data_IF_236320636056
#
_entry.id   IF_236320636056
#
_cell.length_a   1.000
_cell.length_b   1.000
_cell.length_c   1.000
_cell.angle_alpha   90.00
_cell.angle_beta   90.00
_cell.angle_gamma   90.00
#
_symmetry.space_group_name_H-M   'P 1'
#
loop_
_entity.id
_entity.type
_entity.pdbx_description
1 polymer ?
#
# COMPACT_ATOMS: atom_id res chain seq x y z
N UNK A 1 5.36 -37.52 22.49
CA UNK A 1 6.71 -37.28 22.68
C UNK A 1 7.58 -37.94 21.81
N UNK A 2 7.81 -36.97 20.61
CA UNK A 2 8.44 -37.26 19.83
C UNK A 2 9.68 -36.70 19.73
N UNK A 3 11.14 -36.62 20.23
CA UNK A 3 12.24 -36.77 19.86
C UNK A 3 12.76 -36.35 18.20
N UNK A 4 12.51 -35.53 17.29
CA UNK A 4 13.37 -35.47 15.90
C UNK A 4 14.64 -35.36 16.28
N UNK A 5 15.46 -37.02 16.67
CA UNK A 5 16.57 -36.65 16.29
C UNK A 5 17.37 -36.81 14.85
N UNK A 6 17.79 -35.30 14.84
CA UNK A 6 18.61 -34.58 13.68
C UNK A 6 20.13 -35.54 13.42
N UNK A 7 20.59 -35.43 12.97
CA UNK A 7 21.78 -35.72 12.79
C UNK A 7 22.74 -34.46 12.64
N UNK A 8 23.89 -34.74 13.29
CA UNK A 8 24.64 -33.28 13.52
C UNK A 8 25.72 -33.36 12.43
N UNK A 9 25.05 -32.38 11.46
CA UNK A 9 25.87 -32.45 10.02
C UNK A 9 24.99 -31.28 9.02
N UNK A 10 23.76 -31.14 9.16
CA UNK A 10 22.73 -30.63 8.21
C UNK A 10 23.57 -28.78 8.73
N UNK A 11 23.07 -28.50 7.85
CA UNK A 11 22.84 -26.50 7.35
C UNK A 11 21.79 -26.30 8.50
N UNK A 12 21.90 -25.83 9.56
CA UNK A 12 20.81 -25.26 10.27
C UNK A 12 19.27 -24.69 9.18
N UNK A 13 18.23 -25.02 9.86
CA UNK A 13 17.03 -24.64 9.09
C UNK A 13 16.75 -23.15 9.76
N UNK A 14 15.78 -22.32 9.04
CA UNK A 14 15.23 -21.20 9.22
C UNK A 14 14.21 -21.74 10.76
N UNK A 15 13.87 -22.64 10.91
CA UNK A 15 13.24 -22.76 12.69
C UNK A 15 14.62 -23.40 13.66
N UNK A 16 15.36 -23.79 13.23
CA UNK A 16 16.55 -23.55 14.25
C UNK A 16 16.68 -22.30 14.63
N UNK A 17 16.87 -21.69 13.44
CA UNK A 17 17.43 -20.18 14.00
C UNK A 17 16.51 -19.08 14.63
N UNK A 18 15.04 -19.76 14.55
CA UNK A 18 13.86 -19.17 15.35
C UNK A 18 13.73 -19.60 16.62
N UNK A 19 14.37 -20.52 16.91
CA UNK A 19 13.99 -21.33 17.94
C UNK A 19 15.23 -20.70 19.23
N UNK A 20 16.64 -20.86 18.36
CA UNK A 20 17.60 -19.88 18.97
C UNK A 20 17.37 -18.88 19.19
N UNK A 21 17.02 -17.81 18.67
CA UNK A 21 16.00 -16.50 18.92
C UNK A 21 15.49 -16.55 20.17
N UNK A 22 14.19 -17.21 19.89
CA UNK A 22 13.25 -16.98 21.16
C UNK A 22 13.72 -18.05 22.53
N UNK A 23 15.39 -18.62 22.19
CA UNK A 23 15.92 -19.29 23.62
C UNK A 23 15.18 -20.45 23.98
N UNK A 24 14.23 -21.36 22.95
CA UNK A 24 13.75 -22.46 22.96
C UNK A 24 14.83 -23.74 22.85
N UNK A 25 16.49 -23.31 21.87
CA UNK A 25 16.86 -24.37 21.66
C UNK A 25 17.67 -25.18 22.84
N UNK A 26 18.20 -26.37 22.66
CA UNK A 26 18.45 -27.27 23.52
C UNK A 26 19.93 -27.08 23.52
N UNK A 27 20.83 -26.85 24.51
CA UNK A 27 21.89 -26.33 24.67
C UNK A 27 23.27 -27.08 23.64
N UNK A 28 23.10 -28.42 23.54
CA UNK A 28 23.95 -28.57 22.32
C UNK A 28 23.71 -28.40 21.09
N UNK A 29 22.28 -28.18 20.77
CA UNK A 29 22.29 -27.52 19.34
C UNK A 29 22.36 -25.72 19.47
N UNK A 30 22.26 -25.38 19.90
CA UNK A 30 22.74 -23.74 20.33
C UNK A 30 24.15 -23.70 20.45
N UNK A 31 25.38 -24.81 21.03
CA UNK A 31 26.47 -24.73 19.96
C UNK A 31 26.65 -24.52 18.91
N UNK A 32 26.30 -26.05 18.71
CA UNK A 32 26.32 -26.84 17.04
C UNK A 32 26.06 -25.47 15.99
N UNK A 33 24.76 -24.35 16.41
CA UNK A 33 24.63 -23.26 15.69
C UNK A 33 25.78 -22.22 15.53
N UNK A 34 26.27 -21.81 16.71
CA UNK A 34 26.91 -20.65 17.41
C UNK A 34 27.73 -21.01 16.76
N UNK A 35 28.90 -22.10 16.45
CA UNK A 35 29.65 -22.63 15.52
C UNK A 35 29.63 -22.47 14.28
N UNK A 36 28.23 -22.48 13.74
CA UNK A 36 27.93 -22.77 12.28
C UNK A 36 27.99 -21.05 11.82
N UNK A 37 27.51 -20.19 12.59
CA UNK A 37 27.17 -19.11 12.86
C UNK A 37 28.54 -18.20 12.54
N UNK A 38 29.39 -18.58 13.80
CA UNK A 38 31.10 -18.01 13.64
C UNK A 38 31.90 -17.63 12.07
N UNK A 39 31.52 -19.39 11.65
CA UNK A 39 31.80 -19.68 10.11
C UNK A 39 31.10 -19.12 9.01
N UNK A 40 29.55 -18.13 9.04
CA UNK A 40 28.94 -17.69 8.09
C UNK A 40 28.66 -16.30 9.08
N UNK A 41 29.42 -15.22 8.43
CA UNK A 41 29.47 -13.66 9.00
C UNK A 41 28.05 -13.04 8.40
N UNK A 42 27.13 -13.90 7.08
CA UNK A 42 26.07 -13.33 6.40
C UNK A 42 24.91 -13.60 7.61
N UNK A 43 25.08 -15.29 8.09
CA UNK A 43 23.43 -15.71 8.65
C UNK A 43 23.54 -15.24 10.11
N UNK A 44 25.18 -14.55 10.77
CA UNK A 44 25.40 -14.30 11.97
C UNK A 44 24.70 -12.66 11.68
N UNK A 45 24.77 -11.38 10.83
CA UNK A 45 24.09 -10.55 11.03
C UNK A 45 22.49 -10.92 10.84
N UNK A 46 22.17 -11.67 10.48
CA UNK A 46 20.65 -11.69 10.34
C UNK A 46 20.18 -11.98 11.41
N UNK A 47 20.58 -12.95 12.43
CA UNK A 47 19.84 -13.64 13.58
C UNK A 47 20.21 -12.58 14.52
N UNK A 48 21.32 -11.71 14.39
CA UNK A 48 21.50 -10.70 15.27
C UNK A 48 20.69 -9.88 15.16
N UNK A 49 19.81 -9.54 14.01
CA UNK A 49 18.72 -8.77 13.24
C UNK A 49 17.59 -9.16 14.28
N UNK A 50 16.88 -10.24 13.97
CA UNK A 50 15.81 -10.97 14.92
C UNK A 50 15.98 -10.66 16.41
N UNK A 51 17.56 -11.23 17.23
CA UNK A 51 17.24 -10.89 18.72
C UNK A 51 17.70 -9.59 18.89
N UNK A 52 17.69 -8.15 18.24
CA UNK A 52 17.21 -7.20 18.34
C UNK A 52 15.71 -6.61 18.12
N UNK A 53 15.09 -7.49 17.42
CA UNK A 53 14.08 -7.51 17.11
C UNK A 53 12.90 -7.85 18.36
N UNK A 54 13.34 -9.20 18.80
CA UNK A 54 13.11 -9.71 19.83
C UNK A 54 12.96 -8.77 21.19
N UNK A 55 14.56 -8.75 21.63
CA UNK A 55 14.52 -7.56 22.41
C UNK A 55 13.53 -6.23 22.33
N UNK A 56 13.41 -5.44 21.32
CA UNK A 56 12.86 -4.20 21.29
C UNK A 56 11.58 -5.01 21.71
N UNK A 57 10.62 -5.74 21.03
CA UNK A 57 8.96 -5.99 21.08
C UNK A 57 9.40 -6.76 22.77
N UNK A 58 9.94 -7.83 23.33
CA UNK A 58 10.20 -7.69 24.72
C UNK A 58 9.78 -6.53 25.90
N UNK A 59 10.95 -5.44 25.19
CA UNK A 59 11.42 -4.21 26.30
C UNK A 59 9.71 -3.55 26.26
N UNK A 60 8.63 -3.65 25.17
CA UNK A 60 7.27 -2.94 24.80
C UNK A 60 6.64 -3.86 25.85
N UNK A 61 6.54 -4.71 25.66
CA UNK A 61 5.70 -5.95 26.39
C UNK A 61 5.62 -5.98 27.70
N UNK A 62 7.25 -5.91 28.47
CA UNK A 62 7.78 -5.73 29.67
C UNK A 62 7.05 -4.53 30.64
N UNK A 63 6.62 -3.22 30.14
CA UNK A 63 6.28 -2.03 30.91
C UNK A 63 4.78 -2.26 30.70
N UNK A 64 4.01 -3.39 30.39
CA UNK A 64 2.69 -3.41 30.53
C UNK A 64 1.76 -3.96 31.86
N UNK A 65 2.62 -5.35 32.61
CA UNK A 65 2.41 -6.14 33.59
C UNK A 65 3.26 -5.74 34.78
N UNK A 66 2.27 -6.19 35.89
CA UNK A 66 2.01 -6.41 37.02
C UNK A 66 2.65 -5.77 38.27
N UNK A 67 1.85 -5.20 39.14
CA UNK A 67 2.71 -5.05 40.59
C UNK A 67 3.05 -5.91 41.41
N UNK A 68 4.17 -6.39 41.19
CA UNK A 68 5.21 -7.56 42.00
C UNK A 68 4.48 -7.91 43.16
N UNK A 69 4.23 -8.58 44.06
CA UNK A 69 3.74 -8.96 45.47
C UNK A 69 5.09 -8.87 45.94
N UNK A 70 4.87 -8.39 46.99
CA UNK A 70 6.33 -7.88 47.88
C UNK A 70 7.12 -9.55 48.17
N UNK A 71 8.26 -9.50 48.83
CA UNK A 71 9.16 -10.31 49.50
C UNK A 71 9.88 -9.25 50.23
N UNK A 72 10.07 -8.89 51.76
CA UNK A 72 10.38 -8.60 52.58
C UNK A 72 12.10 -9.22 52.18
N UNK A 73 12.84 -7.66 52.70
CA UNK A 73 14.14 -8.17 52.36
C UNK A 73 15.39 -7.58 52.66
N UNK A 74 15.90 -6.48 53.58
CA UNK A 74 17.31 -6.19 53.32
C UNK A 74 17.38 -4.98 52.76
N UNK A 75 17.21 -4.10 53.61
CA UNK A 75 17.27 -2.56 54.06
C UNK A 75 19.10 -2.19 53.46
N UNK A 76 19.60 -1.28 52.38
CA UNK A 76 20.70 -0.48 51.99
C UNK A 76 20.12 0.63 51.99
N UNK A 77 19.71 1.92 52.48
CA UNK A 77 19.90 2.94 51.95
C UNK A 77 20.83 3.48 51.38
N UNK A 78 20.88 3.51 49.87
CA UNK A 78 21.84 4.09 49.01
C UNK A 78 21.08 5.49 48.90
N UNK A 79 21.21 6.74 48.92
CA UNK A 79 20.49 8.09 48.90
C UNK A 79 20.44 8.25 47.27
N UNK A 80 19.74 7.39 46.31
CA UNK A 80 19.96 8.24 44.89
C UNK A 80 19.59 9.14 45.01
N UNK A 81 20.03 10.00 44.30
CA UNK A 81 20.08 11.34 43.77
C UNK A 81 18.79 11.63 43.10
N UNK A 82 17.91 12.32 43.11
CA UNK A 82 16.62 12.57 41.87
C UNK A 82 17.50 13.11 40.60
N UNK A 83 17.58 11.86 39.65
CA UNK A 83 18.48 12.35 38.06
C UNK A 83 16.97 13.21 37.90
N UNK A 84 16.89 13.88 36.89
CA UNK A 84 16.15 14.54 36.33
C UNK A 84 15.78 13.68 35.13
N UNK A 85 15.69 12.24 34.50
CA UNK A 85 15.24 11.97 33.68
C UNK A 85 13.80 11.71 33.24
N UNK A 86 12.89 12.53 33.96
CA UNK A 86 11.82 12.26 33.20
C UNK A 86 11.91 13.10 32.37
N UNK A 87 12.17 14.23 31.86
CA UNK A 87 12.05 14.88 30.49
C UNK A 87 12.27 14.35 29.28
N UNK A 88 13.75 13.37 29.08
CA UNK A 88 14.20 13.12 28.01
C UNK A 88 13.45 11.48 27.14
N UNK A 89 12.70 10.63 28.68
CA UNK A 89 12.38 9.36 28.69
C UNK A 89 10.83 9.91 27.73
N UNK A 90 10.05 11.56 28.32
CA UNK A 90 8.50 11.32 27.53
C UNK A 90 9.07 12.03 26.38
N UNK A 91 9.83 12.91 25.32
CA UNK A 91 10.14 13.68 24.69
C UNK A 91 10.66 12.27 23.45
N UNK A 92 11.24 11.53 23.90
CA UNK A 92 11.84 10.20 23.39
C UNK A 92 10.38 9.82 23.23
N UNK A 93 9.33 9.06 24.21
CA UNK A 93 8.53 8.34 23.39
C UNK A 93 7.21 8.89 22.41
N UNK A 94 7.24 10.47 22.79
CA UNK A 94 6.44 11.37 21.89
C UNK A 94 7.11 11.54 20.14
N UNK A 95 8.76 11.26 20.33
CA UNK A 95 9.02 10.94 18.95
C UNK A 95 8.93 9.53 18.43
N UNK A 96 9.15 8.92 18.78
CA UNK A 96 9.04 7.65 18.74
C UNK A 96 6.87 7.38 18.47
N UNK A 97 6.44 7.68 18.78
CA UNK A 97 4.77 7.35 19.10
C UNK A 97 4.50 8.42 17.41
N UNK A 98 5.19 9.88 17.07
CA UNK A 98 4.99 10.45 16.07
C UNK A 98 5.55 9.96 14.71
N UNK A 99 6.69 9.10 14.58
CA UNK A 99 7.08 8.40 14.08
C UNK A 99 6.11 7.22 12.92
N UNK A 100 5.87 6.24 14.54
CA UNK A 100 5.21 5.41 14.16
C UNK A 100 3.59 5.69 13.45
N UNK A 101 2.98 6.89 14.15
CA UNK A 101 1.83 7.68 13.03
C UNK A 101 1.97 7.89 11.77
N UNK A 102 3.24 8.59 11.61
CA UNK A 102 3.89 9.15 10.49
C UNK A 102 3.70 7.47 9.35
N UNK A 103 4.17 6.84 9.57
CA UNK A 103 4.81 6.26 9.12
C UNK A 103 2.90 5.18 8.67
N UNK A 104 2.25 4.94 9.68
CA UNK A 104 1.06 4.77 9.32
C UNK A 104 0.08 5.44 8.33
N UNK A 105 0.29 6.77 8.46
CA UNK A 105 -0.26 7.64 7.48
C UNK A 105 0.47 7.30 6.29
N UNK A 106 1.41 7.18 6.10
CA UNK A 106 2.02 7.11 4.70
C UNK A 106 1.81 6.00 4.26
N UNK A 107 1.68 4.68 5.34
CA UNK A 107 1.21 3.39 4.40
C UNK A 107 0.08 3.56 3.99
N UNK A 108 -1.00 3.89 5.02
CA UNK A 108 -2.49 4.00 4.38
C UNK A 108 -2.79 4.99 3.34
N UNK A 109 -2.15 6.19 2.96
CA UNK A 109 -2.06 6.94 1.88
C UNK A 109 -1.40 6.30 0.85
N UNK A 110 -0.33 5.60 0.90
CA UNK A 110 -0.07 4.67 -0.47
C UNK A 110 -0.65 3.64 -0.52
N UNK A 111 -1.83 3.39 0.42
CA UNK A 111 -2.39 1.92 -0.05
C UNK A 111 -3.53 1.85 -0.62
N UNK A 112 -3.95 3.86 -0.17
CA UNK A 112 -5.36 3.97 -1.00
C UNK A 112 -4.98 4.34 -2.73
N UNK A 113 -3.94 4.81 -2.74
CA UNK A 113 -3.32 5.00 -4.26
C UNK A 113 -3.20 3.94 -5.38
N UNK A 114 -4.22 4.29 -6.47
CA UNK A 114 -4.30 3.43 -7.55
C UNK A 114 -2.84 3.66 -8.14
N UNK A 115 -2.43 2.77 -8.52
CA UNK A 115 -1.14 2.77 -9.79
C UNK A 115 -1.70 3.08 -10.76
N UNK A 116 -0.81 3.20 -11.97
CA UNK A 116 -1.15 3.45 -13.63
C UNK A 116 -1.21 2.22 -14.06
N UNK A 117 -0.85 1.22 -14.23
CA UNK A 117 -1.27 0.03 -14.58
C UNK A 117 -2.80 -0.25 -13.94
N UNK A 118 -2.94 -0.35 -12.70
CA UNK A 118 -4.37 -0.59 -12.31
C UNK A 118 -5.60 0.20 -13.00
N UNK A 119 -5.20 1.13 -13.47
CA UNK A 119 -6.52 1.98 -13.65
C UNK A 119 -6.21 2.29 -15.40
N UNK A 120 -5.32 2.05 -16.13
CA UNK A 120 -5.45 1.64 -17.66
C UNK A 120 -6.02 -0.36 -17.79
N UNK A 121 -5.94 -1.04 -16.72
CA UNK A 121 -6.55 -1.97 -16.90
C UNK A 121 -7.54 -2.24 -16.69
N UNK A 122 -8.10 -0.97 -15.51
CA UNK A 122 -9.72 -0.98 -15.42
C UNK A 122 -10.05 0.06 -16.67
N UNK A 123 -9.36 0.42 -17.33
CA UNK A 123 -10.33 1.35 -18.04
C UNK A 123 -10.42 0.55 -19.59
N UNK A 124 -9.81 -0.47 -19.62
CA UNK A 124 -9.49 -1.59 -20.99
C UNK A 124 -10.40 -2.40 -20.87
N UNK A 125 -10.92 -2.72 -19.20
CA UNK A 125 -12.20 -3.67 -19.31
C UNK A 125 -13.53 -2.98 -19.38
N UNK A 126 -13.47 -1.92 -18.39
CA UNK A 126 -14.60 -0.95 -18.83
C UNK A 126 -15.00 -0.61 -20.30
N UNK A 127 -13.78 -0.35 -21.14
CA UNK A 127 -14.57 -0.20 -22.47
C UNK A 127 -15.01 -1.56 -23.39
N UNK A 128 -14.32 -2.58 -22.82
CA UNK A 128 -15.07 -3.86 -23.45
C UNK A 128 -16.45 -4.21 -22.73
N UNK A 129 -16.66 -4.04 -21.55
CA UNK A 129 -17.84 -4.04 -20.96
C UNK A 129 -18.75 -3.02 -21.33
N UNK A 130 -18.55 -2.30 -21.87
CA UNK A 130 -19.63 -0.63 -22.51
C UNK A 130 -19.60 -1.01 -24.24
N UNK A 131 -18.81 -1.58 -24.74
CA UNK A 131 -18.70 -2.09 -25.96
C UNK A 131 -19.65 -3.47 -26.41
N UNK A 132 -19.57 -4.27 -25.30
CA UNK A 132 -20.64 -4.93 -24.96
C UNK A 132 -22.55 -5.09 -24.60
N UNK A 133 -22.54 -4.17 -24.05
CA UNK A 133 -23.69 -3.70 -23.76
C UNK A 133 -24.27 -2.61 -24.55
N UNK A 134 -25.84 -2.67 -24.92
CA UNK A 134 -26.39 -1.87 -25.90
C UNK A 134 -26.86 -0.91 -24.63
N UNK A 135 -26.65 0.38 -25.03
CA UNK A 135 -26.90 1.49 -24.14
C UNK A 135 -28.30 2.17 -24.57
N UNK A 136 -28.75 2.16 -23.61
CA UNK A 136 -30.60 2.72 -23.66
C UNK A 136 -30.37 4.49 -24.25
N UNK A 137 -30.91 4.69 -24.93
CA UNK A 137 -30.67 6.61 -25.13
C UNK A 137 -31.24 7.40 -23.91
N UNK A 138 -31.10 7.15 -22.83
CA UNK A 138 -32.25 7.52 -21.77
C UNK A 138 -30.42 8.00 -21.14
N UNK A 139 -30.33 9.47 -20.76
CA UNK A 139 -28.89 10.04 -20.11
C UNK A 139 -29.20 9.68 -18.63
N UNK A 140 -28.07 9.66 -17.68
CA UNK A 140 -28.23 8.94 -16.33
C UNK A 140 -28.91 9.70 -15.36
N UNK A 141 -29.78 9.39 -14.82
CA UNK A 141 -30.64 9.87 -14.41
C UNK A 141 -30.06 10.93 -12.85
N UNK A 142 -29.21 10.50 -12.51
CA UNK A 142 -28.29 11.54 -11.84
C UNK A 142 -26.52 11.83 -12.10
N UNK A 143 -26.62 12.49 -12.75
CA UNK A 143 -25.28 13.08 -13.17
C UNK A 143 -24.70 13.87 -11.92
N UNK A 144 -23.50 13.82 -11.47
CA UNK A 144 -22.17 14.36 -10.79
C UNK A 144 -22.17 15.45 -11.40
N UNK A 145 -22.80 17.26 -11.05
CA UNK A 145 -21.90 17.67 -11.26
C UNK A 145 -20.81 18.44 -11.73
N UNK A 146 -19.96 17.23 -10.86
CA UNK A 146 -18.37 17.62 -11.24
C UNK A 146 -18.02 16.53 -12.37
N UNK A 147 -19.00 15.99 -12.90
CA UNK A 147 -18.65 14.90 -14.30
C UNK A 147 -18.20 15.97 -15.41
N UNK A 148 -16.97 16.31 -16.12
CA UNK A 148 -16.81 16.57 -17.07
C UNK A 148 -18.18 17.05 -18.24
N UNK A 149 -18.30 17.99 -18.46
CA UNK A 149 -19.63 18.31 -20.07
C UNK A 149 -18.67 18.28 -21.01
N UNK A 150 -18.70 16.97 -21.93
CA UNK A 150 -18.13 17.30 -23.08
C UNK A 150 -19.44 17.41 -24.18
N UNK A 151 -20.50 17.38 -23.98
CA UNK A 151 -21.52 17.84 -25.21
C UNK A 151 -21.08 18.99 -26.11
N UNK A 152 -20.06 19.51 -26.15
CA UNK A 152 -19.68 20.38 -27.24
C UNK A 152 -18.72 20.14 -27.91
N UNK A 153 -17.77 19.02 -27.82
CA UNK A 153 -17.49 17.87 -28.70
C UNK A 153 -18.07 16.42 -29.08
N UNK A 154 -19.72 16.52 -29.01
CA UNK A 154 -20.31 15.49 -29.56
C UNK A 154 -19.98 14.21 -28.33
N UNK A 155 -19.98 14.40 -27.35
CA UNK A 155 -19.50 13.31 -26.57
C UNK A 155 -21.00 13.39 -25.26
N UNK A 156 -21.93 12.28 -25.19
CA UNK A 156 -22.56 12.39 -24.39
C UNK A 156 -22.59 11.41 -22.92
N UNK A 157 -23.10 11.89 -21.88
CA UNK A 157 -22.83 11.02 -20.65
C UNK A 157 -24.01 9.83 -20.72
N UNK A 158 -23.62 8.81 -20.74
CA UNK A 158 -24.40 7.39 -20.64
C UNK A 158 -24.87 7.02 -19.16
N UNK A 159 -23.65 6.84 -18.40
CA UNK A 159 -23.50 6.25 -17.29
C UNK A 159 -22.19 6.56 -16.69
N UNK A 160 -22.60 6.49 -15.16
CA UNK A 160 -22.03 7.15 -14.02
C UNK A 160 -21.38 6.08 -12.84
N UNK A 161 -20.80 5.22 -12.91
CA UNK A 161 -20.52 4.48 -11.45
C UNK A 161 -19.13 4.83 -10.93
N UNK A 162 -18.81 4.17 -9.44
CA UNK A 162 -17.72 4.05 -9.02
C UNK A 162 -17.37 2.73 -8.96
N UNK A 163 -15.87 2.16 -9.53
CA UNK A 163 -15.25 1.39 -9.40
C UNK A 163 -14.75 1.13 -8.42
N UNK A 164 -14.40 -0.64 -7.52
CA UNK A 164 -13.92 -0.97 -6.82
C UNK A 164 -12.62 -1.56 -7.50
N UNK A 165 -11.26 -0.65 -7.35
CA UNK A 165 -10.24 -1.19 -8.02
C UNK A 165 -9.49 -2.70 -6.79
N UNK A 166 -9.72 -2.14 -5.36
CA UNK A 166 -9.02 -2.60 -4.43
C UNK A 166 -9.56 -2.31 -2.82
N UNK A 167 -9.73 -3.22 -1.55
CA UNK A 167 -10.14 -3.21 -0.37
C UNK A 167 -10.09 -1.43 -0.14
N UNK A 168 -9.48 -0.91 -0.36
CA UNK A 168 -9.17 1.14 -0.07
C UNK A 168 -9.42 2.14 -1.52
N UNK A 169 -9.09 1.13 -2.79
CA UNK A 169 -9.18 1.85 -3.98
C UNK A 169 -9.98 2.14 -5.19
N UNK A 170 -10.72 3.16 -5.19
CA UNK A 170 -11.96 3.93 -6.23
C UNK A 170 -11.25 4.43 -7.24
N UNK A 171 -12.25 4.34 -7.89
CA UNK A 171 -11.92 5.40 -9.24
C UNK A 171 -13.41 5.61 -10.00
N UNK A 172 -13.93 6.91 -10.10
CA UNK A 172 -15.06 7.25 -10.67
C UNK A 172 -15.03 6.64 -12.28
N UNK A 173 -15.68 5.78 -12.58
CA UNK A 173 -16.31 5.63 -14.43
C UNK A 173 -17.09 6.59 -14.82
N UNK A 174 -16.80 7.23 -15.81
CA UNK A 174 -17.80 7.72 -17.00
C UNK A 174 -17.92 7.17 -18.26
N UNK A 175 -19.21 6.95 -18.75
CA UNK A 175 -19.25 6.25 -20.39
C UNK A 175 -19.90 7.31 -20.57
N UNK A 176 -19.04 7.97 -21.74
CA UNK A 176 -19.75 8.54 -22.93
C UNK A 176 -19.99 8.18 -24.21
N UNK A 177 -21.11 8.11 -25.07
CA UNK A 177 -21.38 7.90 -26.62
C UNK A 177 -20.86 8.99 -27.55
N UNK A 178 -20.44 8.69 -28.47
CA UNK A 178 -20.26 9.59 -29.74
C UNK A 178 -21.33 9.39 -30.40
N UNK A 179 -20.81 10.99 -31.10
CA UNK A 179 -22.35 10.36 -32.65
C UNK A 179 -22.58 9.00 -33.24
N UNK A 180 -21.65 8.11 -33.58
CA UNK A 180 -21.41 7.35 -33.95
C UNK A 180 -21.94 5.61 -32.71
N UNK A 181 -22.31 6.57 -31.48
CA UNK A 181 -22.74 5.28 -30.55
C UNK A 181 -22.04 4.53 -30.38
N UNK A 182 -20.15 5.08 -30.90
CA UNK A 182 -19.49 4.46 -29.68
C UNK A 182 -18.85 4.98 -28.30
N UNK A 183 -18.48 4.14 -26.92
CA UNK A 183 -18.31 4.15 -26.55
C UNK A 183 -16.68 5.23 -25.86
N UNK A 184 -16.52 5.91 -24.80
CA UNK A 184 -15.45 6.43 -24.91
C UNK A 184 -15.65 6.27 -23.10
N UNK A 185 -14.69 5.80 -22.46
CA UNK A 185 -14.69 5.55 -21.16
C UNK A 185 -13.10 6.69 -20.49
N UNK A 186 -14.28 7.35 -19.36
CA UNK A 186 -13.31 8.18 -18.39
C UNK A 186 -12.88 7.56 -17.07
N UNK A 187 -12.13 7.18 -16.79
CA UNK A 187 -11.92 6.69 -15.37
C UNK A 187 -10.68 7.90 -15.18
N UNK A 188 -11.46 8.21 -13.36
CA UNK A 188 -10.88 9.30 -12.48
C UNK A 188 -10.05 8.23 -11.44
N UNK A 189 -8.61 8.48 -10.38
CA UNK A 189 -8.48 8.03 -9.52
C UNK A 189 -7.31 8.86 -8.70
N UNK A 190 -7.96 8.70 -7.70
CA UNK A 190 -7.10 9.62 -6.35
C UNK A 190 -5.24 9.17 -6.96
N UNK A 191 -4.55 9.93 -7.21
CA UNK A 191 -3.03 10.01 -6.87
C UNK A 191 -2.13 10.82 -6.37
N UNK A 192 -2.51 11.07 -4.74
CA UNK A 192 -2.14 12.59 -3.69
C UNK A 192 -0.20 11.99 -4.24
N UNK A 193 0.37 11.16 -4.44
CA UNK A 193 1.58 11.66 -4.68
C UNK A 193 2.34 11.44 -6.07
N UNK A 194 1.63 11.04 -7.34
CA UNK A 194 2.13 11.41 -8.06
C UNK A 194 2.48 12.33 -8.86
N UNK A 195 3.21 12.47 -9.36
CA UNK A 195 3.66 13.98 -10.20
C UNK A 195 2.82 14.33 -11.30
N UNK A 196 2.48 15.82 -11.09
CA UNK A 196 1.78 16.03 -12.24
C UNK A 196 1.97 16.47 -13.09
N UNK A 197 1.60 15.63 -14.22
CA UNK A 197 1.70 15.52 -15.67
C UNK A 197 0.71 15.96 -16.73
N UNK A 198 0.34 17.51 -16.83
CA UNK A 198 -1.14 17.75 -17.51
C UNK A 198 -0.81 17.61 -18.65
N UNK A 199 0.16 17.34 -19.27
CA UNK A 199 0.50 16.44 -20.59
C UNK A 199 -0.27 15.25 -21.06
N UNK A 200 -1.03 14.79 -21.70
CA UNK A 200 -1.57 13.56 -21.84
C UNK A 200 -0.74 13.05 -22.78
N UNK A 201 -0.19 11.57 -21.98
CA UNK A 201 0.35 10.70 -23.08
C UNK A 201 -0.84 9.57 -23.45
N UNK A 202 0.00 9.11 -24.82
CA UNK A 202 -0.85 8.13 -26.03
C UNK A 202 -0.40 6.51 -25.78
N UNK A 203 -1.21 5.94 -25.33
CA UNK A 203 -0.96 4.50 -25.35
C UNK A 203 -1.64 3.57 -26.59
N UNK A 204 -1.25 3.04 -27.18
CA UNK A 204 -1.87 1.86 -28.36
C UNK A 204 -2.07 0.07 -27.37
N UNK A 205 -3.35 0.04 -27.67
CA UNK A 205 -2.98 -1.61 -27.09
C UNK A 205 -3.85 -2.05 -28.11
N UNK A 206 -3.44 -3.11 -28.96
CA UNK A 206 -4.68 -3.76 -30.27
C UNK A 206 -4.97 -2.12 -31.21
N UNK A 207 -6.38 -2.44 -30.96
CA UNK A 207 -7.22 -1.61 -31.58
C UNK A 207 -7.47 -0.33 -30.66
N UNK A 208 -7.34 -0.24 -29.07
CA UNK A 208 -7.38 0.45 -28.25
C UNK A 208 -6.53 1.40 -28.08
N UNK A 209 -7.52 2.83 -27.97
CA UNK A 209 -6.43 3.96 -27.28
C UNK A 209 -6.59 4.25 -26.21
N UNK A 210 -5.54 4.66 -25.00
CA UNK A 210 -5.82 5.10 -23.81
C UNK A 210 -4.67 6.49 -23.95
N UNK A 211 -5.72 7.60 -23.38
CA UNK A 211 -4.46 9.13 -22.71
C UNK A 211 -4.92 9.00 -21.86
N UNK A 212 -3.40 9.07 -20.94
CA UNK A 212 -3.58 9.23 -19.55
C UNK A 212 -2.52 10.55 -19.13
N UNK A 213 -2.93 11.29 -17.90
CA UNK A 213 -2.06 12.32 -17.37
C UNK A 213 -2.19 12.28 -16.11
N UNK A 214 -1.71 13.17 -15.66
CA UNK A 214 -1.86 13.27 -13.87
C UNK A 214 -2.44 14.80 -13.37
N UNK A 215 -3.17 15.37 -13.08
CA UNK A 215 -3.21 16.58 -12.73
C UNK A 215 -4.76 16.78 -11.51
N UNK A 216 -4.18 17.65 -10.25
CA UNK A 216 -4.62 18.51 -9.34
C UNK A 216 -4.80 16.54 -7.84
N UNK A 217 -3.48 16.23 -8.20
CA UNK A 217 -3.36 15.10 -7.15
C UNK A 217 -4.44 13.64 -7.80
N UNK A 218 -5.13 13.74 -9.23
CA UNK A 218 -5.79 12.87 -9.73
C UNK A 218 -4.88 12.21 -10.86
N UNK A 219 -5.11 10.98 -11.15
CA UNK A 219 -4.78 10.45 -12.23
C UNK A 219 -6.36 9.95 -12.88
N UNK A 220 -5.64 10.25 -14.48
CA UNK A 220 -7.27 10.36 -15.77
C UNK A 220 -6.64 9.19 -16.72
N UNK A 221 -7.60 8.62 -17.34
CA UNK A 221 -7.37 7.61 -17.92
C UNK A 221 -8.47 8.01 -19.15
N UNK A 222 -8.65 8.26 -20.16
CA UNK A 222 -9.32 7.70 -21.54
C UNK A 222 -9.50 6.98 -22.24
N UNK A 223 -10.11 6.43 -22.33
CA UNK A 223 -10.45 4.85 -23.21
C UNK A 223 -11.09 4.62 -24.23
N UNK A 224 -10.79 4.54 -25.66
CA UNK A 224 -11.57 3.95 -26.79
C UNK A 224 -11.42 3.76 -28.04
N UNK A 225 -12.27 3.22 -28.68
CA UNK A 225 -11.32 2.01 -30.09
C UNK A 225 -10.17 3.83 -30.40
N UNK A 226 -8.95 2.83 -31.31
CA UNK A 226 -8.17 4.06 -32.01
C UNK A 226 -8.71 4.41 -33.27
N UNK A 227 -10.05 3.95 -33.70
CA UNK A 227 -10.54 4.92 -34.71
C UNK A 227 -12.00 5.79 -34.37
N UNK A 228 -12.47 5.82 -32.43
CA UNK A 228 -13.22 6.66 -31.89
C UNK A 228 -12.76 8.19 -32.45
N UNK A 229 -13.82 8.51 -33.29
CA UNK A 229 -13.64 10.53 -33.13
C UNK A 229 -14.23 11.07 -31.92
N UNK A 230 -13.30 11.99 -31.33
CA UNK A 230 -13.64 12.63 -30.36
C UNK A 230 -12.57 12.07 -28.80
N UNK A 231 -12.07 11.22 -29.27
CA UNK A 231 -10.92 10.78 -28.06
C UNK A 231 -9.93 11.75 -27.81
N UNK A 232 -8.76 12.20 -28.52
CA UNK A 232 -8.28 13.21 -27.76
C UNK A 232 -8.91 14.37 -27.83
N UNK A 233 -9.38 15.12 -28.32
CA UNK A 233 -10.53 16.24 -27.97
C UNK A 233 -11.08 16.18 -25.99
N UNK A 234 -11.17 14.70 -26.27
CA UNK A 234 -11.67 14.65 -24.71
C UNK A 234 -10.41 15.01 -23.91
N UNK A 235 -9.43 14.33 -24.09
CA UNK A 235 -8.04 14.82 -23.09
C UNK A 235 -7.85 16.27 -23.28
N UNK A 236 -7.99 16.69 -24.52
CA UNK A 236 -7.59 18.30 -24.32
C UNK A 236 -8.92 19.11 -23.66
N UNK A 237 -10.05 18.56 -23.86
CA UNK A 237 -11.10 19.54 -23.14
C UNK A 237 -10.29 18.96 -21.39
N UNK A 238 -10.59 18.03 -20.97
CA UNK A 238 -9.80 17.66 -19.64
C UNK A 238 -8.83 18.27 -19.13
N UNK A 239 -7.69 17.70 -20.19
CA UNK A 239 -6.34 19.05 -19.88
C UNK A 239 -6.49 20.39 -19.69
N UNK A 240 -6.83 20.85 -20.46
CA UNK A 240 -7.44 22.17 -20.25
C UNK A 240 -8.22 23.51 -19.00
N UNK A 241 -8.86 22.96 -18.02
CA UNK A 241 -9.29 22.53 -16.63
C UNK A 241 -8.05 22.73 -15.99
#
# INVERSE_FOLDING_TARGET
>A
MTSTDHPSGLPPTEGDIQAYADGTLTPERAAALRDYLGKHPAEARRVAFYDRLNAQIQATFQTTDEPAHGHLGGSRRLRRRPHPAGRGRRTLIALVTLALLLIAVSGWLAATQVSAQALDNAAVMALAEATARPFSSASPTRADPAAPDLGAIGLRLVEQRVLRLGPLQRADELVYLNGDQQPVVVLSAMAPFARDEPQWAARRIGELRLLTWTAQRQRFVVAGNARTHGLMRAADVMTAR
#
